data_IF_064429641861
#
_entry.id   IF_064429641861
#
_cell.length_a   1.000
_cell.length_b   1.000
_cell.length_c   1.000
_cell.angle_alpha   90.00
_cell.angle_beta   90.00
_cell.angle_gamma   90.00
#
_symmetry.space_group_name_H-M   'P 1'
#
loop_
_entity.id
_entity.type
_entity.pdbx_description
1 polymer ?
#
# COMPACT_ATOMS: atom_id res chain seq x y z
N UNK A 1 8.97 9.11 11.15
CA UNK A 1 10.19 8.47 9.93
C UNK A 1 8.55 8.45 8.83
N UNK A 2 8.69 9.20 7.57
CA UNK A 2 7.35 8.67 6.86
C UNK A 2 6.00 9.52 6.94
N UNK A 3 5.81 10.04 8.07
CA UNK A 3 4.45 10.26 8.73
C UNK A 3 3.60 11.47 7.86
N UNK A 4 4.87 12.44 7.21
CA UNK A 4 4.10 13.62 6.38
C UNK A 4 3.46 13.16 4.95
N UNK A 5 4.47 11.87 4.52
CA UNK A 5 4.51 11.13 3.24
C UNK A 5 2.83 10.25 3.45
N UNK A 6 2.65 9.58 4.78
CA UNK A 6 1.48 9.23 4.64
C UNK A 6 0.39 9.79 4.95
N UNK A 7 0.74 11.19 5.30
CA UNK A 7 -0.27 12.14 5.73
C UNK A 7 -1.08 12.74 4.11
N UNK A 8 0.23 12.92 3.20
CA UNK A 8 0.06 13.26 2.06
C UNK A 8 -1.25 12.26 1.72
N UNK A 9 -0.90 10.54 1.62
CA UNK A 9 -1.24 10.07 0.69
C UNK A 9 -2.80 9.64 1.42
N UNK A 10 -2.76 9.54 2.54
CA UNK A 10 -4.64 9.55 2.91
C UNK A 10 -5.03 11.02 2.97
N UNK A 11 -4.35 11.98 2.65
CA UNK A 11 -5.29 13.42 2.44
C UNK A 11 -6.40 13.25 0.16
N UNK A 12 -5.55 12.20 -0.11
CA UNK A 12 -6.07 11.79 -1.13
C UNK A 12 -6.32 10.50 -1.50
N UNK A 13 -6.44 9.57 -0.41
CA UNK A 13 -7.24 8.37 -0.63
C UNK A 13 -7.63 8.25 1.07
N UNK A 14 -8.79 8.67 1.45
CA UNK A 14 -9.25 8.40 2.92
C UNK A 14 -9.59 7.37 3.03
N UNK A 15 -9.25 6.91 4.18
CA UNK A 15 -9.26 5.31 5.30
C UNK A 15 -10.01 6.11 6.39
N UNK A 16 -11.92 5.72 6.87
CA UNK A 16 -12.09 6.08 7.72
C UNK A 16 -12.15 5.16 8.97
N UNK A 17 -11.53 3.70 8.56
CA UNK A 17 -11.21 2.84 10.10
C UNK A 17 -9.51 2.55 9.89
N UNK A 18 -9.21 3.28 10.40
CA UNK A 18 -7.40 2.78 10.23
C UNK A 18 -6.78 1.96 10.57
N UNK A 19 -6.18 1.10 10.08
CA UNK A 19 -5.56 -0.04 11.19
C UNK A 19 -4.53 0.03 10.64
N UNK A 20 -3.06 0.65 11.75
CA UNK A 20 -1.75 0.94 11.42
C UNK A 20 -0.75 -0.51 11.23
N UNK A 21 0.01 -0.51 10.16
CA UNK A 21 0.49 -1.78 9.80
C UNK A 21 2.02 -1.42 10.50
N UNK A 22 1.99 -2.88 10.91
CA UNK A 22 2.74 -3.15 12.14
C UNK A 22 3.83 -4.03 11.45
N UNK A 23 4.84 -4.50 12.24
CA UNK A 23 5.97 -5.09 11.76
C UNK A 23 5.22 -6.56 11.22
N UNK A 24 4.24 -7.29 12.12
CA UNK A 24 4.34 -8.19 11.86
C UNK A 24 3.44 -8.19 10.47
N UNK A 25 2.58 -7.26 10.32
CA UNK A 25 2.09 -7.56 8.88
C UNK A 25 3.02 -7.11 7.81
N UNK A 26 4.47 -6.76 7.94
CA UNK A 26 4.88 -6.15 6.65
C UNK A 26 5.45 -7.94 6.59
N UNK A 27 5.93 -8.89 7.64
CA UNK A 27 6.62 -10.19 7.53
C UNK A 27 5.70 -11.18 6.99
N UNK A 28 4.36 -10.76 7.44
CA UNK A 28 3.37 -11.95 6.97
C UNK A 28 2.16 -11.71 6.45
N UNK A 29 2.15 -10.75 6.10
CA UNK A 29 1.00 -10.11 5.24
C UNK A 29 1.03 -9.67 3.82
N UNK A 30 2.43 -9.18 4.14
CA UNK A 30 3.30 -8.66 2.99
C UNK A 30 4.47 -9.83 2.03
N UNK A 31 5.14 -10.49 3.02
CA UNK A 31 5.87 -11.21 2.57
C UNK A 31 7.13 -10.50 2.73
N UNK A 32 7.19 -9.51 2.80
CA UNK A 32 8.47 -8.67 3.43
C UNK A 32 9.54 -9.04 4.06
N UNK A 33 11.02 -9.66 3.60
CA UNK A 33 11.93 -10.11 4.14
C UNK A 33 12.31 -9.36 5.42
N UNK A 34 12.19 -9.08 6.56
CA UNK A 34 13.07 -7.50 7.46
C UNK A 34 14.27 -7.65 7.51
N UNK A 35 15.01 -8.36 6.32
CA UNK A 35 17.05 -7.61 5.97
C UNK A 35 16.15 -6.93 4.57
N UNK A 36 15.15 -6.84 4.09
CA UNK A 36 15.23 -6.10 2.74
C UNK A 36 14.50 -4.96 3.23
N UNK A 37 13.89 -4.79 4.63
CA UNK A 37 13.05 -3.76 4.70
C UNK A 37 13.97 -2.76 6.14
N UNK A 38 14.23 -1.18 5.89
CA UNK A 38 14.84 -0.24 6.76
C UNK A 38 13.89 -0.02 7.66
N UNK A 39 12.93 0.73 7.18
CA UNK A 39 11.86 1.72 7.71
C UNK A 39 10.44 1.63 6.89
N UNK A 40 9.32 1.35 7.42
CA UNK A 40 7.91 1.50 6.85
C UNK A 40 7.00 2.39 7.79
N UNK A 41 6.40 3.18 6.89
CA UNK A 41 4.98 3.29 7.77
C UNK A 41 3.73 3.36 6.78
N UNK A 42 2.35 2.97 7.36
CA UNK A 42 1.21 3.34 6.58
C UNK A 42 0.26 2.52 7.27
N UNK A 43 -1.02 2.64 6.55
CA UNK A 43 -2.33 2.33 7.20
C UNK A 43 -2.93 1.68 5.83
N UNK A 44 -4.09 0.75 6.74
CA UNK A 44 -4.96 0.11 5.57
C UNK A 44 -6.28 0.41 6.45
N UNK A 45 -7.28 0.03 5.66
CA UNK A 45 -9.09 0.08 6.17
C UNK A 45 -8.65 -1.49 6.81
N UNK A 46 -9.91 -0.92 8.12
CA UNK A 46 -10.23 -2.52 9.00
C UNK A 46 -11.42 -2.44 8.45
N UNK A 47 -12.53 -2.12 7.54
CA UNK A 47 -13.66 -2.54 6.71
C UNK A 47 -13.54 -3.55 6.19
N UNK A 48 -14.16 -4.57 6.33
CA UNK A 48 -14.79 -5.67 5.44
C UNK A 48 -15.07 -5.20 3.83
N UNK A 49 -14.27 -5.65 3.16
CA UNK A 49 -14.97 -5.01 1.46
C UNK A 49 -13.97 -3.96 1.02
N UNK A 50 -13.14 -3.49 1.99
CA UNK A 50 -12.61 -2.31 1.69
C UNK A 50 -11.13 -2.54 1.97
N UNK A 51 -10.31 -2.63 0.37
CA UNK A 51 -8.82 -2.64 0.70
C UNK A 51 -7.88 -1.79 0.66
N UNK A 52 -8.41 -0.68 1.15
CA UNK A 52 -7.82 1.12 0.91
C UNK A 52 -6.48 1.05 1.65
N UNK A 53 -5.39 1.32 1.15
CA UNK A 53 -4.33 0.96 1.92
C UNK A 53 -3.49 2.30 1.34
N UNK A 54 -2.32 2.47 2.81
CA UNK A 54 -1.34 3.59 1.96
C UNK A 54 -0.38 3.30 2.64
N UNK A 55 0.95 2.82 1.76
CA UNK A 55 2.44 2.26 2.82
C UNK A 55 3.44 2.36 1.89
N UNK A 56 4.36 2.88 2.90
CA UNK A 56 5.36 3.39 2.63
C UNK A 56 6.91 2.88 3.30
N UNK A 57 7.67 2.25 2.30
CA UNK A 57 8.82 1.43 2.93
C UNK A 57 10.07 1.90 2.19
N UNK A 58 10.71 2.14 3.24
CA UNK A 58 12.23 2.19 2.85
C UNK A 58 12.68 0.70 3.00
N UNK A 59 13.32 0.74 1.85
CA UNK A 59 14.05 -0.66 1.70
C UNK A 59 15.57 -0.86 1.96
N UNK A 60 16.14 -1.71 2.04
CA UNK A 60 17.54 -1.70 2.70
C UNK A 60 17.92 -1.51 1.21
N UNK A 61 19.39 -1.03 1.32
CA UNK A 61 20.32 -0.75 0.56
C UNK A 61 19.94 -1.85 -1.27
N UNK A 62 19.58 -1.04 -1.93
CA UNK A 62 19.93 -2.08 -3.29
C UNK A 62 18.24 -2.87 -3.55
N UNK A 63 17.35 -3.08 -2.39
CA UNK A 63 16.51 -3.82 -2.53
C UNK A 63 15.21 -3.21 -2.98
N UNK A 64 15.03 -2.17 -3.13
CA UNK A 64 13.83 -1.78 -3.72
C UNK A 64 13.04 -2.49 -4.36
N UNK A 65 13.80 -2.86 -5.28
CA UNK A 65 12.83 -3.34 -6.79
C UNK A 65 12.38 -5.20 -5.69
N UNK A 66 13.44 -5.64 -5.17
CA UNK A 66 12.63 -7.19 -4.45
C UNK A 66 11.51 -6.89 -3.51
N UNK A 67 11.39 -5.22 -3.36
CA UNK A 67 9.99 -5.06 -1.96
C UNK A 67 9.14 -4.48 -3.11
N UNK A 68 9.53 -4.02 -3.87
CA UNK A 68 8.42 -3.52 -4.93
C UNK A 68 7.53 -4.85 -6.02
N UNK A 69 8.52 -6.24 -5.81
CA UNK A 69 8.07 -7.20 -6.53
C UNK A 69 7.16 -8.21 -5.70
N UNK A 70 7.46 -7.86 -4.35
CA UNK A 70 6.86 -8.81 -3.12
C UNK A 70 5.53 -8.27 -3.00
N UNK A 71 5.47 -6.74 -2.72
CA UNK A 71 4.38 -5.80 -2.90
C UNK A 71 3.32 -6.44 -4.19
N UNK A 72 3.98 -6.36 -5.95
CA UNK A 72 3.10 -6.90 -6.52
C UNK A 72 2.68 -8.01 -6.47
N UNK A 73 3.41 -9.10 -5.58
CA UNK A 73 2.95 -10.50 -5.09
C UNK A 73 1.52 -10.39 -4.17
N UNK A 74 1.64 -9.10 -3.93
CA UNK A 74 0.50 -8.86 -2.44
C UNK A 74 -0.55 -8.95 -3.16
N UNK A 75 -0.73 -7.54 -4.11
CA UNK A 75 -1.44 -7.27 -5.08
C UNK A 75 -2.42 -8.25 -5.81
N UNK A 76 -1.65 -9.12 -6.37
CA UNK A 76 -1.81 -10.50 -6.88
C UNK A 76 -2.71 -11.59 -6.01
N UNK A 77 -2.09 -11.37 -4.94
CA UNK A 77 -2.88 -12.36 -4.09
C UNK A 77 -4.02 -11.41 -3.36
N UNK A 78 -4.40 -10.53 -3.15
CA UNK A 78 -5.48 -9.78 -2.82
C UNK A 78 -6.43 -9.59 -4.01
N UNK A 79 -6.44 -9.51 -5.43
CA UNK A 79 -7.19 -9.73 -6.29
C UNK A 79 -7.71 -10.86 -6.34
N UNK A 80 -7.27 -11.64 -6.62
CA UNK A 80 -7.39 -13.13 -6.48
C UNK A 80 -8.65 -13.30 -5.01
N UNK A 81 -8.22 -12.68 -3.71
CA UNK A 81 -9.22 -12.84 -2.71
C UNK A 81 -10.43 -12.26 -2.85
N UNK A 82 -10.16 -11.01 -3.34
CA UNK A 82 -11.64 -10.06 -3.40
C UNK A 82 -12.46 -10.60 -4.44
N UNK A 83 -12.08 -11.07 -5.54
CA UNK A 83 -12.32 -12.32 -6.78
C UNK A 83 -13.56 -13.47 -6.44
N UNK A 84 -13.02 -13.90 -4.92
CA UNK A 84 -13.58 -14.95 -4.39
C UNK A 84 -15.88 -14.44 -4.56
N UNK A 85 -15.68 -13.11 -4.24
CA UNK A 85 -17.04 -12.51 -3.37
C UNK A 85 -17.30 -11.48 -4.60
N UNK A 86 -18.75 -11.76 -5.37
CA UNK A 86 -19.25 -11.04 -5.96
C UNK A 86 -19.50 -9.48 -5.33
N UNK A 87 -19.84 -9.51 -3.47
CA UNK A 87 -19.92 -8.05 -2.97
C UNK A 87 -18.70 -7.15 -2.71
N UNK A 88 -17.44 -7.92 -3.13
CA UNK A 88 -16.38 -7.24 -2.77
C UNK A 88 -15.85 -7.12 -4.51
N UNK A 89 -16.24 -6.24 -5.24
CA UNK A 89 -15.98 -6.19 -6.85
C UNK A 89 -15.53 -4.84 -6.56
N UNK A 90 -15.89 -4.01 -5.78
CA UNK A 90 -15.36 -2.61 -5.88
C UNK A 90 -14.03 -2.64 -5.09
N UNK A 91 -13.79 -3.54 -4.30
CA UNK A 91 -12.72 -4.28 -3.57
C UNK A 91 -11.37 -4.37 -4.77
N UNK A 92 -12.09 -5.62 -5.47
CA UNK A 92 -10.89 -6.18 -6.40
C UNK A 92 -10.88 -5.06 -7.13
N UNK A 93 -11.47 -4.60 -7.88
CA UNK A 93 -10.87 -3.33 -8.70
C UNK A 93 -10.30 -2.33 -7.99
N UNK A 94 -10.42 -1.78 -7.49
CA UNK A 94 -9.36 -1.33 -6.36
C UNK A 94 -8.04 -1.54 -6.65
N UNK A 95 -7.73 -2.81 -6.09
CA UNK A 95 -6.46 -3.43 -5.97
C UNK A 95 -5.57 -3.90 -7.11
N UNK A 96 -6.24 -3.73 -8.24
CA UNK A 96 -6.51 -4.17 -9.72
C UNK A 96 -5.67 -2.90 -9.92
N UNK A 97 -6.23 -1.93 -9.79
CA UNK A 97 -5.51 -0.52 -9.97
C UNK A 97 -4.73 -0.05 -8.87
N UNK A 98 -4.01 -0.51 -7.89
CA UNK A 98 -2.83 -0.61 -7.38
C UNK A 98 -1.98 0.20 -7.36
N UNK A 99 -1.52 1.42 -7.19
CA UNK A 99 -0.27 2.16 -7.33
C UNK A 99 0.78 1.70 -6.62
N UNK A 100 2.40 0.82 -7.00
CA UNK A 100 3.19 0.37 -6.91
C UNK A 100 4.77 1.24 -7.09
N UNK A 101 4.99 2.20 -6.76
CA UNK A 101 5.81 2.96 -7.19
C UNK A 101 7.36 3.33 -6.55
N UNK A 102 8.63 3.17 -6.98
CA UNK A 102 10.02 3.67 -6.39
C UNK A 102 10.98 4.87 -6.91
N UNK A 103 11.29 5.47 -5.71
CA UNK A 103 12.27 6.13 -5.78
C UNK A 103 13.22 6.26 -5.03
N UNK A 104 14.52 5.68 -5.71
CA UNK A 104 15.74 5.31 -5.03
C UNK A 104 15.34 4.22 -3.78
N UNK A 105 15.47 4.05 -2.30
CA UNK A 105 15.38 2.71 -1.63
C UNK A 105 13.46 3.42 -1.19
N UNK A 106 13.35 4.32 -1.51
CA UNK A 106 11.79 4.52 -1.36
C UNK A 106 10.83 3.63 -1.94
N UNK A 107 9.80 3.31 -1.58
CA UNK A 107 8.67 2.25 -2.44
C UNK A 107 7.08 2.77 -1.51
N UNK A 108 6.58 3.02 -2.64
CA UNK A 108 4.81 3.31 -2.50
C UNK A 108 4.23 2.49 -2.66
N UNK A 109 3.61 2.03 -2.04
CA UNK A 109 2.41 1.21 -2.37
C UNK A 109 0.82 1.62 -2.50
N UNK A 110 -0.04 2.23 -3.20
CA UNK A 110 -1.42 2.64 -2.51
C UNK A 110 -2.31 1.71 -3.58
N UNK A 111 -3.55 2.01 -2.62
CA UNK A 111 -5.02 1.13 -2.54
C UNK A 111 -5.78 1.89 -2.47
N UNK A 112 -6.79 2.37 -3.47
CA UNK A 112 -7.75 3.39 -3.19
C UNK A 112 -8.96 2.71 -2.19
N UNK A 113 -9.14 3.47 -1.48
CA UNK A 113 -10.51 2.77 -0.80
C UNK A 113 -11.99 3.14 -1.15
N UNK A 114 -12.92 2.47 -1.09
CA UNK A 114 -14.27 2.80 -1.59
C UNK A 114 -14.81 3.89 -1.34
N UNK A 115 -14.25 4.90 -0.47
CA UNK A 115 -14.57 6.36 -0.22
C UNK A 115 -13.40 7.02 -1.57
N UNK A 116 -12.83 6.89 -1.73
CA UNK A 116 -11.73 7.25 -2.77
C UNK A 116 -11.93 8.32 -4.13
N UNK A 117 -12.17 9.19 -4.28
CA UNK A 117 -12.33 9.51 -5.49
C UNK A 117 -11.17 10.18 -6.61
N UNK A 118 -10.22 10.33 -5.91
CA UNK A 118 -9.10 11.41 -6.23
C UNK A 118 -8.14 10.69 -7.56
N UNK A 119 -7.53 11.15 -8.26
CA UNK A 119 -6.03 10.48 -8.96
C UNK A 119 -5.25 9.87 -7.75
N UNK A 120 -4.74 9.29 -7.65
CA UNK A 120 -3.80 9.28 -6.67
C UNK A 120 -2.14 9.15 -7.36
N UNK A 121 -1.81 9.00 -8.56
CA UNK A 121 -0.34 9.42 -9.07
C UNK A 121 0.00 10.64 -8.21
N UNK A 122 -0.81 11.86 -8.67
CA UNK A 122 0.02 12.68 -7.92
C UNK A 122 0.46 13.05 -6.74
N UNK A 123 -0.61 12.23 -5.57
CA UNK A 123 -0.01 12.03 -3.92
C UNK A 123 1.10 10.58 -3.86
N UNK A 124 0.97 9.91 -5.13
CA UNK A 124 2.14 9.16 -4.61
C UNK A 124 3.43 9.83 -5.25
N UNK A 125 3.59 10.70 -6.62
CA UNK A 125 4.78 11.39 -6.85
C UNK A 125 5.35 12.46 -5.70
N UNK A 126 4.20 12.95 -5.14
CA UNK A 126 4.46 13.81 -3.55
C UNK A 126 5.17 13.00 -2.74
N UNK A 127 4.80 11.66 -2.11
CA UNK A 127 4.96 11.14 -1.55
C UNK A 127 6.54 11.00 -1.52
N UNK A 128 6.91 10.55 -3.06
CA UNK A 128 8.44 9.60 -3.20
C UNK A 128 9.51 10.79 -3.82
N UNK A 129 9.21 12.06 -3.32
CA UNK A 129 9.82 13.26 -3.81
C UNK A 129 9.87 14.14 -2.56
N UNK A 130 9.05 14.01 -1.10
CA UNK A 130 9.32 14.59 0.00
C UNK A 130 10.30 14.07 1.34
#
# INVERSE_FOLDING_TARGET
>A
MYKRQVETLLAADPISNQFEIAAMNIEYDFGLKAEDVAAYKGVKSNDNGDAGMVLVVEAADGKAEEVANQLTAYQQDQVAFYGNYAEFAQAQSNVENAIISSKGDRVVMVIASNECTADLNSAVDSALNS
#
